data_IF_406494062268
#
_entry.id   IF_406494062268
#
_cell.length_a   1.000
_cell.length_b   1.000
_cell.length_c   1.000
_cell.angle_alpha   90.00
_cell.angle_beta   90.00
_cell.angle_gamma   90.00
#
_symmetry.space_group_name_H-M   'P 1'
#
loop_
_entity.id
_entity.type
_entity.pdbx_description
1 polymer ?
#
# COMPACT_ATOMS: atom_id res chain seq x y z
N UNK A 1 30.09 0.73 -26.66
CA UNK A 1 28.91 -0.32 -27.25
C UNK A 1 27.87 0.45 -26.32
N UNK A 2 26.57 0.19 -26.72
CA UNK A 2 25.36 0.88 -26.02
C UNK A 2 24.67 -0.49 -24.71
N UNK A 3 25.22 -0.75 -23.69
CA UNK A 3 24.55 -1.47 -22.50
C UNK A 3 22.76 -1.54 -22.63
N UNK A 4 22.82 -3.01 -22.78
CA UNK A 4 21.25 -2.90 -22.48
C UNK A 4 20.54 -2.76 -20.96
N UNK A 5 19.38 -2.22 -21.22
CA UNK A 5 18.30 -2.32 -19.93
C UNK A 5 18.16 -3.30 -19.61
N UNK A 6 18.45 -3.42 -17.80
CA UNK A 6 17.64 -4.47 -17.52
C UNK A 6 16.45 -4.32 -16.69
N UNK A 7 15.28 -4.44 -16.90
CA UNK A 7 14.09 -4.32 -16.21
C UNK A 7 14.15 -5.27 -15.15
N UNK A 8 13.51 -4.77 -13.84
CA UNK A 8 13.64 -5.43 -12.54
C UNK A 8 13.14 -6.49 -12.39
N UNK A 9 13.99 -7.39 -12.07
CA UNK A 9 13.16 -9.12 -11.77
C UNK A 9 14.20 -9.74 -10.73
N UNK A 10 13.30 -10.98 -9.30
CA UNK A 10 13.82 -11.25 -8.75
C UNK A 10 15.04 -12.08 -8.66
N UNK A 11 16.10 -12.56 -7.86
CA UNK A 11 17.15 -13.23 -7.95
C UNK A 11 16.75 -14.65 -7.58
N UNK A 12 16.60 -15.34 -8.62
CA UNK A 12 16.61 -17.25 -8.59
C UNK A 12 18.09 -17.86 -9.39
N UNK A 13 19.24 -17.90 -8.34
CA UNK A 13 20.07 -18.53 -9.26
C UNK A 13 20.29 -19.96 -9.15
N UNK A 14 20.01 -20.94 -9.71
CA UNK A 14 20.35 -22.47 -9.58
C UNK A 14 22.32 -22.38 -9.58
N UNK A 15 22.39 -23.10 -8.67
CA UNK A 15 23.90 -23.41 -8.24
C UNK A 15 24.74 -24.62 -9.70
N UNK A 16 25.21 -24.92 -10.07
CA UNK A 16 26.60 -26.14 -10.82
C UNK A 16 27.65 -25.42 -10.77
N UNK A 17 28.29 -26.37 -9.53
CA UNK A 17 29.78 -26.15 -9.11
C UNK A 17 30.36 -26.72 -10.17
N UNK A 18 31.23 -25.88 -10.73
CA UNK A 18 32.55 -26.88 -11.39
C UNK A 18 33.53 -26.21 -10.44
N UNK A 19 34.84 -27.28 -10.33
CA UNK A 19 36.06 -26.87 -9.19
C UNK A 19 37.00 -26.21 -10.72
N UNK A 20 37.57 -25.05 -10.23
CA UNK A 20 39.07 -25.04 -11.06
C UNK A 20 40.30 -25.52 -10.72
N UNK A 21 41.18 -26.08 -11.44
CA UNK A 21 42.27 -27.04 -11.00
C UNK A 21 43.57 -25.90 -10.79
N UNK A 22 44.71 -26.27 -9.45
CA UNK A 22 46.03 -25.84 -9.45
C UNK A 22 46.52 -24.34 -9.31
N UNK A 23 46.91 -23.87 -8.36
CA UNK A 23 47.41 -22.88 -7.63
C UNK A 23 47.22 -20.99 -8.22
N UNK A 24 46.17 -21.20 -8.68
CA UNK A 24 45.92 -19.81 -9.23
C UNK A 24 45.44 -19.22 -7.60
N UNK A 25 46.05 -18.12 -7.37
CA UNK A 25 45.41 -17.50 -6.18
C UNK A 25 44.17 -16.61 -6.63
N UNK A 26 43.20 -16.60 -5.82
CA UNK A 26 41.88 -15.82 -5.78
C UNK A 26 41.69 -14.58 -6.44
N UNK A 27 42.99 -13.57 -6.39
CA UNK A 27 43.18 -12.76 -7.22
C UNK A 27 43.48 -12.73 -8.47
N UNK A 28 44.18 -13.64 -9.15
CA UNK A 28 44.63 -14.07 -10.33
C UNK A 28 43.71 -15.02 -10.95
N UNK A 29 42.39 -15.77 -10.26
CA UNK A 29 41.20 -16.14 -10.69
C UNK A 29 40.35 -14.98 -11.15
N UNK A 30 40.13 -13.86 -10.30
CA UNK A 30 39.02 -12.69 -10.35
C UNK A 30 39.60 -11.96 -11.50
N UNK A 31 40.92 -11.70 -11.62
CA UNK A 31 41.84 -10.61 -12.56
C UNK A 31 41.35 -11.66 -13.93
N UNK A 32 41.64 -12.94 -14.03
CA UNK A 32 41.19 -13.56 -15.84
C UNK A 32 40.06 -13.55 -15.55
N UNK A 33 38.84 -13.66 -14.84
CA UNK A 33 37.60 -13.64 -15.15
C UNK A 33 36.67 -12.35 -15.72
N UNK A 34 37.34 -10.82 -14.75
CA UNK A 34 36.89 -9.76 -15.39
C UNK A 34 37.88 -9.49 -16.56
N UNK A 35 38.96 -10.06 -17.15
CA UNK A 35 39.51 -10.51 -18.79
C UNK A 35 38.71 -11.05 -19.40
N UNK A 36 38.05 -12.03 -19.05
CA UNK A 36 36.85 -12.86 -19.71
C UNK A 36 35.35 -11.97 -20.00
N UNK A 37 35.51 -10.80 -18.98
CA UNK A 37 34.38 -9.91 -18.90
C UNK A 37 34.18 -9.29 -19.89
N UNK A 38 35.51 -8.76 -20.40
CA UNK A 38 35.71 -7.47 -20.87
C UNK A 38 36.17 -8.16 -22.52
N UNK A 39 36.22 -9.23 -22.49
CA UNK A 39 36.81 -10.03 -23.95
C UNK A 39 35.45 -10.50 -24.54
N UNK A 40 34.33 -10.83 -23.59
CA UNK A 40 33.05 -11.77 -23.98
C UNK A 40 32.62 -10.88 -25.33
N UNK A 41 32.52 -11.77 -26.28
CA UNK A 41 31.29 -12.08 -27.41
C UNK A 41 30.07 -12.01 -27.65
N UNK A 42 29.46 -12.79 -26.43
CA UNK A 42 28.16 -13.16 -26.19
C UNK A 42 27.81 -12.90 -24.70
N UNK A 43 26.24 -12.94 -24.09
CA UNK A 43 26.14 -12.76 -23.13
C UNK A 43 26.26 -13.73 -22.11
N UNK A 44 26.36 -14.80 -22.47
CA UNK A 44 26.44 -16.13 -22.32
C UNK A 44 27.91 -16.27 -21.71
N UNK A 45 28.84 -15.92 -22.56
CA UNK A 45 30.18 -15.93 -21.78
C UNK A 45 30.67 -14.81 -20.49
N UNK A 46 29.86 -13.76 -20.91
CA UNK A 46 29.73 -12.79 -19.92
C UNK A 46 29.45 -12.88 -18.16
N UNK A 47 28.52 -13.80 -18.83
CA UNK A 47 27.69 -14.29 -17.44
C UNK A 47 27.81 -15.81 -16.95
N UNK A 48 29.54 -16.93 -17.85
CA UNK A 48 29.63 -17.58 -17.65
C UNK A 48 31.27 -17.04 -16.42
N UNK A 49 31.67 -15.88 -16.84
CA UNK A 49 32.89 -15.34 -15.77
C UNK A 49 32.69 -14.70 -14.82
N UNK A 50 31.03 -13.86 -14.52
CA UNK A 50 30.36 -13.36 -13.55
C UNK A 50 30.13 -14.57 -12.63
N UNK A 51 29.47 -15.48 -12.82
CA UNK A 51 29.46 -17.18 -11.79
C UNK A 51 30.80 -17.31 -11.59
N UNK A 52 31.58 -17.25 -12.54
CA UNK A 52 33.31 -17.76 -11.67
C UNK A 52 33.34 -17.21 -10.89
N UNK A 53 33.79 -16.05 -10.54
CA UNK A 53 34.04 -14.82 -9.34
C UNK A 53 32.89 -15.07 -8.06
N UNK A 54 31.74 -15.11 -8.90
CA UNK A 54 30.57 -15.79 -7.52
C UNK A 54 31.10 -17.01 -6.89
N UNK A 55 31.25 -17.92 -7.63
CA UNK A 55 31.90 -18.97 -6.86
C UNK A 55 33.49 -19.47 -6.08
N UNK A 56 34.11 -18.11 -6.44
CA UNK A 56 35.14 -17.92 -5.29
C UNK A 56 34.40 -17.44 -4.12
N UNK A 57 33.22 -16.95 -3.96
CA UNK A 57 32.74 -16.76 -2.25
C UNK A 57 33.71 -15.64 -1.69
N UNK A 58 33.81 -16.08 -0.31
CA UNK A 58 34.39 -15.05 0.51
C UNK A 58 35.77 -14.71 -0.26
N UNK A 59 36.36 -15.44 -0.92
CA UNK A 59 37.99 -15.44 -1.33
C UNK A 59 37.60 -14.20 -2.62
N UNK A 60 36.97 -14.25 -2.97
CA UNK A 60 36.91 -12.97 -3.95
C UNK A 60 36.88 -11.60 -2.93
N UNK A 61 36.27 -11.45 -2.11
CA UNK A 61 36.30 -10.33 -1.39
C UNK A 61 37.22 -9.44 -1.07
N UNK A 62 38.21 -9.26 -0.87
CA UNK A 62 39.71 -8.98 -1.01
C UNK A 62 40.07 -8.16 -2.50
N UNK A 63 40.15 -9.01 -3.75
CA UNK A 63 40.06 -8.71 -4.98
C UNK A 63 39.22 -8.00 -5.50
N UNK A 64 38.08 -7.86 -4.98
CA UNK A 64 36.77 -6.82 -5.20
C UNK A 64 36.67 -5.66 -4.40
N UNK A 65 37.61 -5.95 -3.19
CA UNK A 65 37.53 -4.46 -2.50
C UNK A 65 38.40 -3.66 -3.48
N UNK A 66 39.87 -3.91 -3.44
CA UNK A 66 40.44 -3.31 -4.02
C UNK A 66 40.22 -2.37 -5.33
N UNK A 67 39.38 -3.61 -6.31
CA UNK A 67 38.72 -3.09 -7.62
C UNK A 67 37.85 -2.05 -7.33
N UNK A 68 36.61 -2.46 -6.20
CA UNK A 68 35.94 -1.07 -6.64
C UNK A 68 36.79 -0.15 -5.85
N UNK A 69 37.91 0.57 -5.17
CA UNK A 69 37.93 1.40 -4.31
C UNK A 69 39.22 2.12 -5.65
N UNK A 70 39.90 1.01 -6.30
CA UNK A 70 40.51 1.51 -7.78
C UNK A 70 39.54 2.27 -9.03
N UNK A 71 37.97 1.28 -9.31
CA UNK A 71 37.41 1.86 -9.72
C UNK A 71 37.04 3.28 -10.37
N UNK A 72 37.40 3.84 -11.92
CA UNK A 72 37.39 4.92 -12.08
C UNK A 72 36.27 5.58 -12.41
N UNK A 73 35.16 5.27 -12.73
CA UNK A 73 33.99 5.44 -13.13
C UNK A 73 32.52 4.75 -12.61
N UNK A 74 31.31 4.78 -12.41
CA UNK A 74 30.67 4.63 -11.78
C UNK A 74 29.78 3.25 -12.83
N UNK A 75 30.52 2.80 -13.80
CA UNK A 75 30.03 1.85 -14.64
C UNK A 75 30.34 0.39 -13.96
N UNK A 76 32.20 0.36 -13.82
CA UNK A 76 33.19 -0.52 -13.01
C UNK A 76 32.61 -0.64 -11.89
N UNK A 77 31.96 0.61 -10.93
CA UNK A 77 31.22 0.35 -9.25
C UNK A 77 30.11 -0.54 -9.45
N UNK A 78 29.63 -0.40 -10.87
CA UNK A 78 27.89 -0.87 -10.81
C UNK A 78 28.30 -2.19 -11.01
N UNK A 79 29.32 -2.63 -11.77
CA UNK A 79 29.74 -4.06 -11.92
C UNK A 79 30.80 -4.95 -10.88
N UNK A 80 30.99 -4.18 -10.45
CA UNK A 80 31.76 -4.98 -8.88
C UNK A 80 30.87 -4.78 -7.54
N UNK A 81 30.14 -3.72 -7.56
CA UNK A 81 29.21 -3.79 -6.42
C UNK A 81 27.99 -5.00 -7.09
N UNK A 82 27.73 -5.37 -7.94
CA UNK A 82 26.33 -6.41 -8.45
C UNK A 82 27.32 -7.80 -7.91
N UNK A 83 28.71 -8.00 -8.25
CA UNK A 83 29.37 -9.10 -7.87
C UNK A 83 29.60 -9.44 -6.84
N UNK A 84 29.76 -8.44 -5.58
CA UNK A 84 29.20 -8.45 -4.21
C UNK A 84 28.31 -8.76 -3.86
N UNK A 85 27.16 -8.35 -4.25
CA UNK A 85 25.84 -8.32 -3.94
C UNK A 85 25.21 -9.91 -3.86
N UNK A 86 26.03 -10.67 -5.68
CA UNK A 86 26.18 -12.11 -5.85
C UNK A 86 26.83 -13.28 -4.53
N UNK A 87 27.90 -12.55 -4.19
CA UNK A 87 28.67 -13.44 -2.99
C UNK A 87 27.90 -13.15 -1.70
N UNK A 88 27.56 -11.99 -1.30
CA UNK A 88 27.35 -11.76 0.18
C UNK A 88 25.37 -12.66 0.49
N UNK A 89 24.74 -12.04 -0.85
CA UNK A 89 23.43 -12.02 -1.11
C UNK A 89 23.31 -14.07 -0.17
N UNK A 90 23.22 -14.71 -1.27
CA UNK A 90 23.43 -16.40 -0.92
C UNK A 90 23.95 -16.47 0.38
N UNK A 91 24.92 -15.98 0.83
CA UNK A 91 25.65 -16.68 2.25
C UNK A 91 24.87 -16.02 3.28
N UNK A 92 24.12 -15.07 3.45
CA UNK A 92 23.36 -14.00 4.01
C UNK A 92 21.69 -15.59 4.28
N UNK A 93 21.35 -16.46 2.81
CA UNK A 93 19.91 -16.86 3.16
C UNK A 93 20.32 -18.32 3.16
N UNK A 94 21.75 -18.74 3.32
CA UNK A 94 22.35 -19.86 4.38
C UNK A 94 22.99 -19.67 5.45
N UNK A 95 22.83 -18.42 6.16
CA UNK A 95 22.75 -17.70 7.41
C UNK A 95 24.29 -18.21 7.68
N UNK A 96 25.27 -18.07 6.97
CA UNK A 96 26.75 -18.49 6.65
C UNK A 96 27.23 -16.92 7.89
N UNK A 97 27.90 -16.98 8.43
CA UNK A 97 28.61 -15.46 9.10
C UNK A 97 29.25 -15.14 8.31
N UNK A 98 28.89 -13.86 7.41
CA UNK A 98 29.91 -12.76 7.06
C UNK A 98 30.24 -12.03 7.55
N UNK A 99 32.21 -11.92 7.32
CA UNK A 99 32.92 -10.96 7.89
C UNK A 99 33.39 -10.27 6.76
N UNK A 100 32.96 -8.95 6.71
CA UNK A 100 33.15 -8.07 5.50
C UNK A 100 34.51 -7.94 5.77
N UNK A 101 35.32 -7.35 5.08
CA UNK A 101 37.36 -6.58 4.84
C UNK A 101 36.53 -5.44 5.53
N UNK A 102 36.90 -4.58 6.51
CA UNK A 102 37.32 -3.09 6.78
C UNK A 102 37.12 -2.24 5.87
N UNK A 103 38.54 -2.41 5.17
CA UNK A 103 37.90 -1.25 3.75
C UNK A 103 36.82 -2.01 2.51
N UNK A 104 36.11 -2.83 2.47
CA UNK A 104 35.04 -2.90 2.15
C UNK A 104 34.20 -1.78 2.33
N UNK A 105 33.94 -1.90 4.20
CA UNK A 105 32.87 -1.21 4.85
C UNK A 105 32.88 0.49 4.36
N UNK A 106 34.12 0.30 4.37
CA UNK A 106 34.99 1.90 4.53
C UNK A 106 34.56 2.19 3.09
N UNK A 107 35.15 2.01 1.57
CA UNK A 107 34.18 1.92 0.60
C UNK A 107 33.16 2.09 0.15
N UNK A 108 32.31 1.55 0.79
CA UNK A 108 30.71 1.00 0.51
C UNK A 108 29.87 2.45 1.11
N UNK A 109 30.55 2.48 2.55
CA UNK A 109 29.98 3.53 3.42
C UNK A 109 30.30 5.27 2.44
N UNK A 110 31.31 4.82 2.16
CA UNK A 110 31.53 6.38 1.29
C UNK A 110 30.67 6.85 0.17
N UNK A 111 30.64 5.22 -0.89
CA UNK A 111 29.69 5.47 -2.19
C UNK A 111 28.46 5.58 -1.85
N UNK A 112 27.92 5.23 -0.57
CA UNK A 112 26.66 5.45 -0.24
C UNK A 112 26.24 7.00 -0.36
N UNK A 113 27.64 7.99 0.03
CA UNK A 113 27.04 8.98 0.36
C UNK A 113 27.37 10.20 -0.79
N UNK A 114 28.14 9.32 -1.56
CA UNK A 114 28.91 9.93 -2.95
C UNK A 114 28.22 10.08 -4.48
N UNK A 115 28.20 8.82 -4.57
CA UNK A 115 27.58 8.68 -5.81
C UNK A 115 25.93 9.23 -5.91
N UNK A 116 25.91 9.54 -7.22
CA UNK A 116 24.09 10.53 -7.89
C UNK A 116 23.47 8.99 -8.87
N UNK A 117 24.04 8.17 -9.35
CA UNK A 117 24.12 6.91 -9.99
C UNK A 117 22.70 6.12 -9.62
N UNK A 118 21.67 6.15 -9.64
CA UNK A 118 20.69 5.47 -9.57
C UNK A 118 21.06 3.60 -8.97
N UNK A 119 21.69 3.57 -10.30
CA UNK A 119 21.65 2.09 -10.08
C UNK A 119 22.86 1.95 -9.43
N UNK A 120 23.49 2.62 -8.78
CA UNK A 120 25.07 2.08 -8.19
C UNK A 120 24.17 2.33 -6.37
N UNK A 121 23.54 3.42 -6.58
CA UNK A 121 22.48 3.44 -5.41
C UNK A 121 21.98 2.57 -4.68
N UNK A 122 21.33 2.04 -5.96
CA UNK A 122 20.23 0.84 -5.63
C UNK A 122 21.55 -0.60 -5.09
N UNK A 123 22.23 -0.74 -5.85
CA UNK A 123 23.42 -2.08 -5.33
C UNK A 123 23.51 -2.03 -4.61
N UNK A 124 24.34 -0.64 -3.87
CA UNK A 124 24.78 -0.28 -2.41
C UNK A 124 23.77 -0.28 -0.88
N UNK A 125 22.55 -0.29 -1.30
CA UNK A 125 21.24 -0.28 -0.48
C UNK A 125 21.10 -1.62 -0.68
N UNK A 126 20.73 -2.48 -1.54
CA UNK A 126 20.81 -3.81 -1.33
C UNK A 126 21.97 -4.96 -0.55
N UNK A 127 23.33 -4.11 -1.21
CA UNK A 127 24.37 -4.65 -0.50
C UNK A 127 23.92 -4.63 1.49
N UNK A 128 23.23 -3.41 1.38
CA UNK A 128 23.64 -2.79 3.23
C UNK A 128 22.71 -3.91 4.05
N UNK A 129 21.57 -4.33 3.00
CA UNK A 129 20.39 -4.89 3.57
C UNK A 129 21.26 -6.36 3.62
N UNK A 130 21.87 -6.67 3.14
CA UNK A 130 22.44 -8.04 3.34
C UNK A 130 23.76 -8.43 4.39
N UNK A 131 24.39 -7.19 4.41
CA UNK A 131 25.64 -7.29 5.24
C UNK A 131 25.46 -5.79 6.45
N UNK A 132 24.97 -6.15 8.11
CA UNK A 132 24.68 -4.90 8.49
C UNK A 132 25.62 -4.15 8.92
N UNK A 133 25.86 -3.11 9.19
CA UNK A 133 27.11 -2.13 9.65
C UNK A 133 26.23 -0.89 9.73
N UNK A 134 25.83 -1.02 11.14
CA UNK A 134 24.82 0.59 11.64
C UNK A 134 25.59 1.37 11.82
N UNK A 135 27.10 1.50 12.28
CA UNK A 135 28.14 3.12 12.41
C UNK A 135 28.41 3.47 11.04
N UNK A 136 28.68 2.62 10.32
CA UNK A 136 28.40 2.98 8.81
C UNK A 136 27.87 3.52 8.06
N UNK A 137 26.87 2.76 7.68
CA UNK A 137 25.99 2.45 7.12
C UNK A 137 24.59 3.40 7.24
N UNK A 138 24.21 3.16 8.45
CA UNK A 138 23.14 4.12 9.14
C UNK A 138 22.83 5.58 8.45
N UNK A 139 24.06 6.13 8.95
CA UNK A 139 23.62 7.67 8.46
C UNK A 139 23.91 7.86 7.36
N UNK A 140 24.27 7.06 6.19
CA UNK A 140 24.70 7.26 4.93
C UNK A 140 23.03 6.80 4.13
N UNK A 141 22.42 5.46 4.91
CA UNK A 141 21.46 5.09 4.42
C UNK A 141 20.13 5.84 4.44
N UNK A 142 20.08 6.84 5.98
CA UNK A 142 19.48 8.25 6.07
C UNK A 142 19.64 9.01 5.23
N UNK A 143 20.95 9.67 4.73
CA UNK A 143 20.78 10.68 3.82
C UNK A 143 20.63 9.87 2.70
N UNK A 144 20.65 9.13 2.33
CA UNK A 144 19.98 8.73 0.81
C UNK A 144 18.53 8.40 0.79
N UNK A 145 17.85 8.04 1.89
CA UNK A 145 16.89 8.05 1.88
C UNK A 145 16.06 9.24 2.22
N UNK A 146 16.74 10.81 2.34
CA UNK A 146 16.15 12.31 2.85
C UNK A 146 16.56 12.45 1.11
N UNK A 147 17.24 12.46 0.60
CA UNK A 147 17.83 12.92 -1.09
C UNK A 147 17.01 12.19 -2.17
N UNK A 148 16.45 10.80 -1.84
CA UNK A 148 15.95 10.32 -2.99
C UNK A 148 14.98 10.94 -3.34
N UNK A 149 14.49 10.70 -4.70
CA UNK A 149 12.77 11.00 -4.97
C UNK A 149 12.23 9.74 -5.84
N UNK A 150 13.33 8.94 -6.16
CA UNK A 150 12.69 7.17 -6.64
C UNK A 150 12.15 6.52 -5.52
N UNK A 151 11.01 5.59 -5.53
CA UNK A 151 10.29 5.46 -4.62
C UNK A 151 10.60 3.65 -4.61
N UNK A 152 11.07 3.11 -5.69
CA UNK A 152 12.21 1.89 -5.29
C UNK A 152 13.03 1.99 -5.00
N UNK A 153 13.92 3.06 -5.36
CA UNK A 153 15.23 3.40 -4.06
C UNK A 153 14.89 3.60 -2.59
N UNK A 154 13.58 4.16 -2.72
CA UNK A 154 13.24 4.50 -0.89
C UNK A 154 13.02 3.34 -0.49
N UNK A 155 12.03 2.29 -0.82
CA UNK A 155 11.54 1.29 -0.63
C UNK A 155 13.29 0.63 -0.01
N UNK A 156 14.02 0.43 -1.16
CA UNK A 156 14.74 -0.40 -0.59
C UNK A 156 15.89 0.33 0.19
N UNK A 157 15.95 1.49 0.27
CA UNK A 157 16.60 2.22 1.79
C UNK A 157 15.70 2.05 2.81
N UNK A 158 14.98 2.28 2.80
CA UNK A 158 13.83 1.72 3.99
C UNK A 158 14.59 0.59 4.46
N UNK A 159 14.23 -0.41 3.97
CA UNK A 159 14.63 -2.05 4.05
C UNK A 159 16.23 -2.28 4.81
N UNK A 160 16.72 -1.38 3.60
CA UNK A 160 18.29 -1.46 4.13
C UNK A 160 18.46 -0.98 5.81
N UNK A 161 17.69 0.36 6.24
CA UNK A 161 18.11 0.62 7.75
C UNK A 161 17.37 0.18 8.50
N UNK A 162 16.19 -0.80 8.25
CA UNK A 162 15.95 -1.86 9.14
C UNK A 162 16.48 -2.94 9.24
N UNK A 163 16.98 -3.58 8.27
CA UNK A 163 18.03 -4.74 8.60
C UNK A 163 19.28 -4.31 9.14
N UNK A 164 19.55 -3.29 9.23
CA UNK A 164 20.60 -2.74 10.49
C UNK A 164 20.17 -2.52 11.80
N UNK A 165 19.44 -3.27 11.94
CA UNK A 165 19.05 -3.60 13.59
C UNK A 165 18.70 -2.69 14.15
N UNK A 166 18.71 -3.05 15.74
CA UNK A 166 18.24 -2.28 16.63
C UNK A 166 19.42 -0.62 16.76
N UNK A 167 20.25 -1.07 16.20
CA UNK A 167 21.61 -0.47 16.86
C UNK A 167 21.67 0.97 15.73
N UNK A 168 20.89 1.21 14.68
CA UNK A 168 20.35 1.90 14.28
C UNK A 168 19.02 2.90 14.25
N UNK A 169 18.74 2.87 16.01
CA UNK A 169 17.31 3.24 15.58
C UNK A 169 17.77 4.44 16.82
N UNK A 170 18.94 4.73 17.71
CA UNK A 170 19.09 6.23 17.41
C UNK A 170 19.59 7.02 17.06
N UNK A 171 19.87 6.81 15.68
CA UNK A 171 19.78 7.25 14.72
C UNK A 171 18.90 7.83 13.48
N UNK A 172 17.55 7.04 13.83
CA UNK A 172 16.71 7.32 12.65
C UNK A 172 15.83 7.77 13.81
N UNK A 173 15.74 8.12 15.27
CA UNK A 173 14.99 8.58 16.32
C UNK A 173 15.82 10.35 16.40
N UNK A 174 17.19 10.39 15.79
CA UNK A 174 17.60 11.59 15.60
C UNK A 174 17.12 12.08 14.73
N UNK A 175 17.13 11.62 13.31
CA UNK A 175 17.00 11.95 12.24
C UNK A 175 15.17 12.74 12.37
N UNK A 176 14.36 11.65 12.52
CA UNK A 176 13.25 11.66 13.33
C UNK A 176 12.68 13.42 13.95
N UNK A 177 13.20 13.08 14.92
CA UNK A 177 12.92 14.70 15.96
C UNK A 177 13.92 15.91 14.94
N UNK A 178 14.90 15.88 14.28
CA UNK A 178 15.59 16.84 13.58
C UNK A 178 15.30 17.31 12.15
N UNK A 179 14.07 16.20 11.21
CA UNK A 179 13.95 16.46 10.37
C UNK A 179 12.53 17.39 9.77
N UNK A 180 12.96 18.55 8.96
CA UNK A 180 11.85 19.90 8.84
C UNK A 180 11.20 19.10 7.23
N UNK A 181 11.50 17.66 6.76
CA UNK A 181 11.96 17.70 5.54
C UNK A 181 10.01 16.87 6.14
N UNK A 182 9.23 16.82 5.20
CA UNK A 182 7.93 16.26 5.57
C UNK A 182 7.38 15.18 4.70
N UNK A 183 8.04 14.64 3.72
CA UNK A 183 8.23 13.54 2.93
C UNK A 183 9.23 12.64 3.79
N UNK A 184 10.64 12.78 4.33
CA UNK A 184 11.48 12.10 4.91
C UNK A 184 10.76 11.94 6.23
N UNK A 185 10.02 13.09 7.04
CA UNK A 185 9.57 12.48 8.10
C UNK A 185 8.28 11.22 7.67
N UNK A 186 7.60 11.15 7.19
CA UNK A 186 7.00 10.33 6.99
C UNK A 186 7.53 9.00 6.86
N UNK A 187 8.77 9.20 5.56
CA UNK A 187 9.97 7.79 5.68
C UNK A 187 10.37 6.71 6.78
N UNK A 188 10.99 8.19 7.75
CA UNK A 188 11.15 7.59 8.82
C UNK A 188 10.43 7.29 10.13
N UNK A 189 8.65 7.98 9.79
CA UNK A 189 7.35 7.54 10.96
C UNK A 189 7.60 5.67 10.52
N UNK A 190 7.40 5.32 9.41
CA UNK A 190 7.42 4.24 8.74
C UNK A 190 8.35 3.08 9.14
N UNK A 191 9.69 3.64 8.90
CA UNK A 191 10.81 2.84 10.43
C UNK A 191 10.85 2.79 11.36
N UNK A 192 9.62 3.84 12.18
CA UNK A 192 9.36 3.38 13.44
C UNK A 192 8.24 2.59 13.72
N UNK A 193 7.42 2.07 13.16
CA UNK A 193 6.46 1.10 12.99
C UNK A 193 5.99 0.09 14.28
N UNK A 194 7.52 -0.73 14.11
CA UNK A 194 7.60 -1.72 15.04
C UNK A 194 8.57 -1.64 16.55
N UNK A 195 8.47 -0.27 16.85
CA UNK A 195 9.24 0.26 17.61
C UNK A 195 8.58 1.06 19.07
N UNK A 196 9.06 1.02 20.01
CA UNK A 196 8.64 1.05 21.39
C UNK A 196 8.81 2.89 20.94
N UNK A 197 7.65 3.17 21.47
CA UNK A 197 7.46 5.14 21.09
C UNK A 197 7.14 5.12 22.12
N UNK A 198 8.56 6.88 22.79
CA UNK A 198 8.12 7.52 23.62
C UNK A 198 6.91 8.32 23.25
N UNK A 199 6.65 9.20 24.47
CA UNK A 199 6.21 10.50 24.59
C UNK A 199 6.46 11.36 23.62
N UNK A 200 7.23 11.54 23.35
CA UNK A 200 7.81 12.29 22.04
C UNK A 200 7.84 12.08 20.61
N UNK A 201 7.98 10.68 20.24
CA UNK A 201 7.75 10.14 19.13
C UNK A 201 6.51 10.07 19.22
N UNK A 202 5.39 9.72 19.81
CA UNK A 202 4.54 9.87 19.98
C UNK A 202 3.72 11.67 19.54
N UNK A 203 4.02 12.67 19.86
CA UNK A 203 3.27 13.56 19.81
C UNK A 203 3.79 14.26 18.27
N UNK A 204 5.31 13.99 17.76
CA UNK A 204 6.04 14.49 16.62
C UNK A 204 4.92 13.73 15.55
N UNK A 205 4.46 11.77 15.72
CA UNK A 205 3.71 11.26 14.70
C UNK A 205 2.45 11.83 14.99
N UNK A 206 2.09 12.53 15.98
CA UNK A 206 0.33 13.07 15.97
C UNK A 206 0.02 14.56 15.07
N UNK A 207 1.62 14.72 15.21
CA UNK A 207 2.12 16.71 14.41
C UNK A 207 1.69 16.00 12.79
N UNK A 208 2.38 15.04 12.77
CA UNK A 208 2.59 14.51 11.03
C UNK A 208 1.30 13.62 10.44
N UNK A 209 -0.26 13.78 11.64
CA UNK A 209 -0.98 13.32 10.62
C UNK A 209 -1.90 14.60 10.09
N UNK A 210 -1.29 15.77 10.43
CA UNK A 210 -1.96 16.78 10.04
C UNK A 210 -0.86 17.34 8.81
N UNK A 211 -0.18 16.82 8.02
CA UNK A 211 0.74 16.64 7.19
C UNK A 211 -0.12 17.14 5.47
N UNK A 212 0.19 17.73 4.69
CA UNK A 212 -0.28 17.52 3.43
C UNK A 212 -0.20 16.79 2.80
N UNK A 213 1.55 15.93 2.83
CA UNK A 213 1.33 14.82 2.17
C UNK A 213 0.93 13.26 2.79
N UNK A 214 0.11 12.94 1.99
CA UNK A 214 -0.91 11.52 2.13
C UNK A 214 0.45 10.33 2.55
N UNK A 215 1.57 10.34 1.79
CA UNK A 215 2.61 9.38 2.14
C UNK A 215 2.93 9.20 3.70
N UNK A 216 3.05 10.69 4.02
CA UNK A 216 3.49 10.85 5.58
C UNK A 216 2.43 11.21 6.29
N UNK A 217 1.34 11.48 6.40
CA UNK A 217 -0.24 11.14 7.29
C UNK A 217 -0.12 9.20 7.12
N UNK A 218 -0.47 9.27 6.25
CA UNK A 218 -0.38 7.37 6.24
C UNK A 218 0.52 6.72 6.85
N UNK A 219 1.94 6.94 6.65
CA UNK A 219 2.89 5.91 7.77
C UNK A 219 3.02 6.64 9.22
N UNK A 220 2.70 7.84 9.77
CA UNK A 220 2.29 8.29 11.27
C UNK A 220 0.98 7.50 11.67
N UNK A 221 -0.41 7.75 10.94
CA UNK A 221 -0.83 7.13 11.25
C UNK A 221 -0.91 5.38 11.82
N UNK A 222 -0.03 4.78 10.44
CA UNK A 222 -0.04 3.18 10.60
C UNK A 222 0.99 3.10 12.13
N UNK A 223 1.97 4.05 12.14
CA UNK A 223 2.63 4.15 13.13
C UNK A 223 2.41 3.55 14.85
N UNK A 224 1.58 4.89 14.78
CA UNK A 224 0.66 5.06 15.88
C UNK A 224 -0.21 3.70 16.31
N UNK A 225 -1.00 3.44 14.93
CA UNK A 225 -2.19 2.04 15.27
C UNK A 225 -1.30 0.95 15.28
N UNK A 226 -0.35 0.76 15.08
CA UNK A 226 0.87 -0.79 15.72
C UNK A 226 1.23 -0.44 16.52
N UNK A 227 1.54 0.62 17.57
CA UNK A 227 1.68 1.16 18.64
C UNK A 227 0.11 0.80 19.84
N UNK A 228 -0.70 0.46 18.96
CA UNK A 228 -2.49 0.40 19.92
C UNK A 228 -2.58 1.60 20.44
N UNK A 229 -1.89 2.70 19.60
CA UNK A 229 -2.23 4.27 19.88
C UNK A 229 -4.01 4.69 19.43
N UNK A 230 -4.78 4.84 19.81
CA UNK A 230 -6.44 5.88 19.50
C UNK A 230 -5.89 7.18 19.89
N UNK A 231 -6.53 7.85 19.04
CA UNK A 231 -6.38 9.20 19.09
C UNK A 231 -7.18 9.96 17.82
N UNK A 232 -7.93 11.15 18.28
CA UNK A 232 -9.02 11.53 17.08
C UNK A 232 -8.25 11.99 15.92
N UNK A 233 -7.49 12.53 16.12
CA UNK A 233 -6.73 12.76 14.92
C UNK A 233 -6.16 11.82 13.87
N UNK A 234 -6.25 10.72 14.19
CA UNK A 234 -6.24 9.09 13.48
C UNK A 234 -8.10 9.34 12.41
N UNK A 235 -8.74 9.79 12.98
CA UNK A 235 -9.93 10.27 12.62
C UNK A 235 -10.23 11.25 11.63
N UNK A 236 -9.74 12.27 11.74
CA UNK A 236 -9.32 13.90 11.19
C UNK A 236 -8.47 13.18 9.94
N UNK A 237 -7.60 12.67 9.85
CA UNK A 237 -6.25 12.05 8.91
C UNK A 237 -7.09 11.29 8.29
N UNK A 238 -8.28 10.19 8.18
CA UNK A 238 -8.51 9.38 7.65
C UNK A 238 -9.56 10.08 6.76
N UNK A 239 -10.14 10.96 7.74
CA UNK A 239 -11.11 11.91 6.69
C UNK A 239 -10.30 12.85 5.63
N UNK A 240 -9.29 13.40 6.24
CA UNK A 240 -8.54 14.16 5.10
C UNK A 240 -8.56 13.68 3.53
N UNK A 241 -7.44 12.24 4.54
CA UNK A 241 -7.08 11.16 3.25
C UNK A 241 -8.86 10.80 2.35
N UNK A 242 -9.78 10.44 2.88
CA UNK A 242 -11.19 10.28 1.99
C UNK A 242 -11.16 11.34 1.24
N UNK A 243 -11.00 12.47 1.80
CA UNK A 243 -11.58 14.07 0.64
C UNK A 243 -10.21 14.10 -0.43
N UNK A 244 -9.36 13.45 0.17
CA UNK A 244 -8.30 13.51 -0.99
C UNK A 244 -7.85 12.74 -2.25
N UNK A 245 -8.68 11.65 -1.88
CA UNK A 245 -8.56 10.35 -2.84
C UNK A 245 -9.14 10.66 -4.21
N UNK A 246 -8.01 9.81 -4.74
CA UNK A 246 -8.47 10.50 -6.66
C UNK A 246 -9.16 9.39 -7.37
N UNK A 247 -8.52 8.04 -6.84
CA UNK A 247 -8.80 6.15 -7.22
C UNK A 247 -10.08 6.18 -6.44
N UNK A 248 -10.83 5.15 -7.10
CA UNK A 248 -11.70 4.15 -6.30
C UNK A 248 -10.81 3.18 -5.33
N UNK A 249 -9.47 2.88 -5.42
CA UNK A 249 -8.82 2.04 -4.79
C UNK A 249 -8.40 2.84 -3.40
N UNK A 250 -8.19 4.16 -3.57
CA UNK A 250 -7.95 4.96 -2.98
C UNK A 250 -8.97 5.17 -1.98
N UNK A 251 -10.76 5.85 -2.32
CA UNK A 251 -11.30 5.57 -1.63
C UNK A 251 -11.76 4.42 -1.13
N UNK A 252 -11.95 3.39 -1.24
CA UNK A 252 -12.02 2.08 -0.74
C UNK A 252 -11.07 2.11 0.53
N UNK A 253 -10.16 2.04 -0.06
CA UNK A 253 -9.21 2.19 1.60
C UNK A 253 -9.27 2.97 2.40
N UNK A 254 -8.97 4.41 2.09
CA UNK A 254 -9.95 5.55 3.07
C UNK A 254 -10.85 5.56 3.80
N UNK A 255 -12.08 5.00 2.99
CA UNK A 255 -13.30 4.40 3.62
C UNK A 255 -12.82 3.62 4.84
N UNK A 256 -12.54 2.02 4.29
CA UNK A 256 -11.91 1.55 5.36
C UNK A 256 -11.20 1.89 7.00
N UNK A 257 -10.46 3.02 6.81
CA UNK A 257 -9.54 3.71 7.74
C UNK A 257 -10.82 4.17 8.91
N UNK A 258 -11.40 5.34 8.12
CA UNK A 258 -12.94 5.83 8.93
C UNK A 258 -13.44 5.22 9.34
N UNK A 259 -13.77 3.41 9.16
CA UNK A 259 -14.72 2.90 9.63
C UNK A 259 -14.11 2.19 10.91
N UNK A 260 -12.62 2.24 10.77
CA UNK A 260 -12.01 1.67 11.93
C UNK A 260 -12.15 2.85 13.50
N UNK A 261 -11.97 3.90 13.01
CA UNK A 261 -11.85 5.51 13.70
C UNK A 261 -13.01 6.08 13.88
N UNK A 262 -13.95 5.40 13.02
CA UNK A 262 -15.74 6.76 13.17
C UNK A 262 -15.77 6.60 14.54
N UNK A 263 -16.05 8.04 14.91
CA UNK A 263 -17.26 8.06 16.27
C UNK A 263 -18.50 8.21 16.45
N UNK A 264 -18.81 7.77 14.74
CA UNK A 264 -20.70 7.87 14.79
C UNK A 264 -20.94 9.32 14.31
N UNK A 265 -20.55 10.29 14.57
CA UNK A 265 -21.26 11.42 13.70
C UNK A 265 -21.90 11.80 12.38
N UNK A 266 -22.66 12.52 12.90
CA UNK A 266 -22.99 12.91 11.03
C UNK A 266 -22.02 13.65 10.34
N UNK A 267 -21.30 14.42 10.76
CA UNK A 267 -20.02 14.90 9.93
C UNK A 267 -19.17 13.70 9.52
N UNK A 268 -18.95 12.58 9.79
CA UNK A 268 -18.51 11.60 9.37
C UNK A 268 -19.28 11.01 8.50
N UNK A 269 -20.28 10.59 8.23
CA UNK A 269 -21.42 9.77 7.95
C UNK A 269 -21.69 10.69 6.44
N UNK A 270 -21.47 12.20 6.51
CA UNK A 270 -21.52 13.44 5.52
C UNK A 270 -20.37 13.29 4.52
N UNK A 271 -19.64 13.16 5.07
CA UNK A 271 -18.15 13.04 4.15
C UNK A 271 -18.19 11.51 3.92
N UNK A 272 -18.60 10.25 4.33
CA UNK A 272 -18.54 9.03 3.66
C UNK A 272 -19.68 9.18 2.37
N UNK A 273 -20.82 9.72 3.06
CA UNK A 273 -21.83 9.37 1.86
C UNK A 273 -21.29 10.73 0.65
N UNK A 274 -20.76 12.05 0.78
CA UNK A 274 -20.12 12.45 -0.43
C UNK A 274 -19.18 11.41 -1.29
N UNK A 275 -17.86 10.88 -0.26
CA UNK A 275 -17.56 9.33 -1.11
C UNK A 275 -18.19 8.35 -2.12
N UNK A 276 -18.93 8.20 -1.60
CA UNK A 276 -19.71 7.52 -1.77
C UNK A 276 -20.66 8.30 -3.76
N UNK A 277 -20.70 9.22 -3.36
CA UNK A 277 -21.01 10.13 -4.82
C UNK A 277 -19.87 9.75 -6.22
N UNK A 278 -18.86 10.08 -5.39
CA UNK A 278 -17.72 9.71 -6.40
C UNK A 278 -16.90 8.22 -6.85
N UNK A 279 -17.86 7.21 -5.80
CA UNK A 279 -17.28 6.05 -6.59
C UNK A 279 -18.35 5.47 -7.37
N UNK A 280 -17.70 4.81 -8.43
CA UNK A 280 -18.86 4.50 -9.65
C UNK A 280 -19.04 2.71 -9.95
N UNK A 281 -17.85 1.98 -8.97
CA UNK A 281 -17.81 0.65 -8.85
C UNK A 281 -18.51 0.27 -7.47
N UNK A 282 -19.36 -1.38 -8.06
CA UNK A 282 -19.81 -1.77 -6.79
C UNK A 282 -19.25 -2.66 -5.78
N UNK A 283 -17.64 -2.47 -5.94
CA UNK A 283 -16.93 -3.24 -5.13
C UNK A 283 -16.44 -2.06 -3.94
N UNK A 284 -15.91 -0.99 -4.49
CA UNK A 284 -15.70 0.26 -3.54
C UNK A 284 -16.82 0.93 -2.75
N UNK A 285 -18.13 0.69 -3.38
CA UNK A 285 -19.23 1.59 -2.70
C UNK A 285 -19.45 0.23 -1.72
N UNK A 286 -19.36 -1.01 -1.89
CA UNK A 286 -19.22 -1.61 -0.57
C UNK A 286 -18.66 -1.41 0.54
N UNK A 287 -17.17 -0.88 0.61
CA UNK A 287 -16.55 -0.27 1.50
C UNK A 287 -16.81 0.91 2.02
N UNK A 288 -17.37 1.76 1.27
CA UNK A 288 -18.60 3.12 1.64
C UNK A 288 -19.30 2.64 2.08
N UNK A 289 -20.20 1.93 1.52
CA UNK A 289 -21.83 1.25 2.63
C UNK A 289 -21.31 0.81 3.80
N UNK A 290 -20.22 -0.19 4.01
CA UNK A 290 -19.67 -0.24 5.20
C UNK A 290 -19.41 0.31 6.33
N UNK A 291 -18.53 1.68 5.38
CA UNK A 291 -18.39 2.59 6.56
C UNK A 291 -19.37 3.67 6.93
N UNK A 292 -20.19 3.76 6.42
CA UNK A 292 -21.66 4.66 6.56
C UNK A 292 -22.29 3.95 7.58
N UNK A 293 -22.41 2.27 7.33
CA UNK A 293 -23.14 1.38 8.61
C UNK A 293 -22.85 1.27 9.11
N UNK A 294 -21.08 1.69 10.27
CA UNK A 294 -20.49 1.73 11.09
C UNK A 294 -20.47 3.20 11.67
N UNK A 295 -21.33 4.25 10.88
CA UNK A 295 -21.38 5.73 11.89
C UNK A 295 -22.96 5.26 12.71
N UNK A 296 -23.66 4.27 12.32
CA UNK A 296 -25.03 3.85 13.01
C UNK A 296 -26.10 5.16 12.27
N UNK A 297 -26.68 5.17 13.43
CA UNK A 297 -28.43 6.25 12.50
C UNK A 297 -27.90 7.11 11.67
N UNK A 298 -27.06 8.29 11.59
CA UNK A 298 -26.33 9.16 10.48
C UNK A 298 -26.19 8.56 9.15
N UNK A 299 -25.01 7.25 9.61
CA UNK A 299 -24.90 6.67 7.70
C UNK A 299 -26.23 5.50 7.11
N UNK A 300 -26.87 5.52 8.42
CA UNK A 300 -28.01 4.75 7.37
C UNK A 300 -29.34 5.64 7.09
N UNK A 301 -29.48 6.71 7.62
CA UNK A 301 -30.38 8.38 6.97
C UNK A 301 -29.19 8.26 5.52
N UNK A 302 -27.92 8.78 5.55
CA UNK A 302 -27.53 9.38 4.43
C UNK A 302 -27.54 7.97 3.34
N UNK A 303 -27.40 6.71 3.84
CA UNK A 303 -28.05 5.22 2.93
C UNK A 303 -28.87 5.81 2.04
N UNK A 304 -30.43 5.48 2.71
CA UNK A 304 -31.73 6.00 2.60
C UNK A 304 -31.64 7.31 1.97
N UNK A 305 -31.53 8.39 2.19
CA UNK A 305 -31.27 9.81 1.34
C UNK A 305 -30.36 9.48 -0.12
N UNK A 306 -29.38 8.45 -0.30
CA UNK A 306 -28.77 8.32 -1.46
C UNK A 306 -29.19 7.19 -2.34
N UNK A 307 -30.23 6.64 -1.38
CA UNK A 307 -31.02 5.27 -2.70
C UNK A 307 -32.21 5.82 -3.12
N UNK A 308 -32.45 6.63 -2.04
CA UNK A 308 -33.89 8.06 -2.48
C UNK A 308 -32.98 8.93 -3.57
N UNK A 309 -32.25 9.74 -3.52
CA UNK A 309 -31.52 10.40 -4.84
C UNK A 309 -31.37 9.18 -6.07
N UNK A 310 -30.76 8.03 -6.11
CA UNK A 310 -30.38 7.20 -6.96
C UNK A 310 -31.47 7.08 -8.14
N UNK A 311 -31.14 7.31 -9.57
CA UNK A 311 -31.85 7.34 -11.10
C UNK A 311 -31.28 5.70 -11.35
N UNK A 312 -30.02 5.43 -10.65
CA UNK A 312 -29.51 4.02 -11.72
C UNK A 312 -30.16 2.77 -11.48
N UNK A 313 -30.51 2.22 -11.94
CA UNK A 313 -30.95 0.85 -11.34
C UNK A 313 -30.09 -0.19 -11.13
N UNK A 314 -28.48 -0.50 -11.20
CA UNK A 314 -27.40 -0.52 -10.56
C UNK A 314 -27.36 -0.77 -9.63
N UNK A 315 -26.85 0.79 -9.29
CA UNK A 315 -26.73 1.34 -8.11
C UNK A 315 -28.00 1.15 -6.87
N UNK A 316 -29.28 1.29 -7.24
CA UNK A 316 -30.10 0.58 -6.73
C UNK A 316 -29.85 -0.57 -6.39
N UNK A 317 -29.99 -1.33 -7.41
CA UNK A 317 -29.65 -2.86 -6.90
C UNK A 317 -29.03 -3.36 -6.16
N UNK A 318 -27.67 -2.78 -6.43
CA UNK A 318 -26.31 -2.96 -5.39
C UNK A 318 -26.70 -2.12 -3.93
N UNK A 319 -27.21 -1.07 -3.38
CA UNK A 319 -27.50 -0.91 -2.05
C UNK A 319 -28.71 -1.59 -1.91
N UNK A 320 -29.14 -2.11 -2.35
CA UNK A 320 -30.66 -3.02 -1.90
C UNK A 320 -30.37 -4.27 -1.26
N UNK A 321 -28.86 -4.99 -2.47
CA UNK A 321 -28.25 -6.27 -1.89
C UNK A 321 -27.61 -6.07 -0.26
N UNK A 322 -26.41 -5.07 -0.04
CA UNK A 322 -25.69 -4.34 1.03
C UNK A 322 -26.99 -4.03 1.98
N UNK A 323 -27.91 -3.34 2.12
CA UNK A 323 -29.17 -2.95 2.93
C UNK A 323 -29.81 -3.36 3.26
N UNK A 324 -30.58 -4.57 2.77
CA UNK A 324 -32.30 -4.64 2.44
C UNK A 324 -32.30 -5.74 3.55
N UNK A 325 -31.24 -7.06 3.77
CA UNK A 325 -31.38 -7.79 5.06
C UNK A 325 -31.20 -7.23 6.35
N UNK A 326 -30.28 -6.00 6.32
CA UNK A 326 -30.38 -5.24 8.06
C UNK A 326 -31.34 -4.56 8.09
N UNK A 327 -31.99 -3.95 7.15
CA UNK A 327 -33.32 -2.91 7.23
C UNK A 327 -34.38 -4.04 6.58
N UNK A 328 -34.56 -5.05 6.65
CA UNK A 328 -35.88 -5.65 6.06
C UNK A 328 -37.31 -5.04 6.73
N UNK A 329 -37.07 -4.63 8.14
CA UNK A 329 -38.03 -4.22 8.84
C UNK A 329 -38.20 -2.63 8.91
N UNK A 330 -37.21 -1.90 8.55
CA UNK A 330 -37.41 -0.32 8.58
C UNK A 330 -38.42 0.22 7.62
N UNK A 331 -39.26 0.91 8.05
CA UNK A 331 -40.31 1.77 7.26
C UNK A 331 -39.45 2.66 6.09
N UNK A 332 -38.17 3.19 6.92
CA UNK A 332 -37.62 4.22 5.98
C UNK A 332 -37.08 3.80 4.54
N UNK A 333 -36.68 2.50 4.74
CA UNK A 333 -35.68 1.78 3.63
C UNK A 333 -37.38 1.88 2.42
N UNK A 334 -38.11 1.20 2.71
CA UNK A 334 -39.29 1.14 2.04
C UNK A 334 -40.03 2.46 1.92
N UNK A 335 -40.03 3.40 2.60
CA UNK A 335 -40.50 4.94 2.12
C UNK A 335 -39.13 5.82 0.21
N UNK A 336 -38.37 4.89 0.87
CA UNK A 336 -37.19 5.82 -0.43
C UNK A 336 -37.22 4.98 -1.40
N UNK A 337 -37.76 3.47 -1.26
CA UNK A 337 -38.26 2.80 -2.69
C UNK A 337 -39.67 3.67 -2.90
N UNK A 338 -40.84 3.64 -2.75
CA UNK A 338 -41.83 4.03 -2.77
C UNK A 338 -41.24 5.48 -3.37
N UNK A 339 -40.63 6.39 -3.03
CA UNK A 339 -40.19 7.88 -3.28
C UNK A 339 -39.24 7.49 -5.07
N UNK A 340 -38.29 6.57 -4.86
CA UNK A 340 -38.41 6.67 -6.37
C UNK A 340 -39.39 6.10 -7.26
N UNK A 341 -40.65 5.10 -7.35
CA UNK A 341 -41.22 4.85 -8.00
C UNK A 341 -42.27 6.33 -8.19
N UNK A 342 -42.16 6.91 -7.34
CA UNK A 342 -42.98 8.37 -7.26
C UNK A 342 -42.26 8.71 -8.31
N UNK A 343 -41.15 9.20 -8.98
CA UNK A 343 -40.89 10.26 -9.51
C UNK A 343 -40.41 9.53 -11.04
N UNK A 344 -39.80 8.38 -10.81
CA UNK A 344 -39.02 7.57 -11.69
C UNK A 344 -39.87 8.00 -13.08
N UNK A 345 -39.28 7.64 -14.35
CA UNK A 345 -40.09 7.15 -15.63
C UNK A 345 -39.55 5.79 -16.03
N UNK A 346 -38.44 5.29 -15.75
CA UNK A 346 -37.67 4.77 -16.45
C UNK A 346 -37.94 3.29 -15.68
N UNK A 347 -38.03 1.99 -16.41
CA UNK A 347 -38.87 0.70 -16.52
C UNK A 347 -37.84 0.12 -15.11
N UNK A 348 -36.43 0.18 -15.86
CA UNK A 348 -35.90 -0.75 -15.13
C UNK A 348 -35.10 -0.11 -13.71
N UNK A 349 -35.46 1.12 -13.35
CA UNK A 349 -35.24 1.60 -12.01
C UNK A 349 -36.77 1.55 -11.38
N UNK A 350 -37.92 1.63 -11.72
CA UNK A 350 -39.13 0.82 -11.53
C UNK A 350 -39.06 -0.40 -11.26
N UNK A 351 -38.50 -1.03 -11.84
CA UNK A 351 -38.40 -2.75 -11.63
C UNK A 351 -37.36 -2.86 -10.13
N UNK A 352 -36.21 -2.50 -10.22
CA UNK A 352 -35.07 -2.44 -9.14
C UNK A 352 -36.04 -2.06 -7.68
N UNK A 353 -36.38 -0.95 -7.79
CA UNK A 353 -37.23 -0.23 -6.57
C UNK A 353 -38.42 -1.07 -6.18
N UNK A 354 -39.07 -1.27 -7.06
CA UNK A 354 -40.40 -3.07 -6.64
C UNK A 354 -39.47 -4.15 -6.08
N UNK A 355 -38.44 -4.42 -6.84
CA UNK A 355 -37.96 -5.73 -6.22
C UNK A 355 -36.98 -5.13 -4.98
N UNK A 356 -36.54 -4.28 -4.35
CA UNK A 356 -36.28 -3.60 -3.23
C UNK A 356 -37.55 -3.37 -2.51
N UNK A 357 -38.54 -3.00 -2.53
CA UNK A 357 -39.74 -3.16 -1.21
C UNK A 357 -40.21 -4.98 -1.39
N UNK A 358 -39.99 -5.08 -2.27
CA UNK A 358 -40.41 -7.03 -1.84
C UNK A 358 -39.32 -7.45 -0.60
N UNK A 359 -38.17 -7.65 -0.80
CA UNK A 359 -36.98 -7.83 -0.07
C UNK A 359 -37.10 -6.72 1.09
N UNK A 360 -38.45 -5.82 1.31
CA UNK A 360 -38.61 -5.33 2.84
C UNK A 360 -39.75 -6.30 3.76
N UNK A 361 -40.16 -7.75 2.63
CA UNK A 361 -41.60 -7.82 3.38
C UNK A 361 -42.60 -7.35 3.59
N UNK A 362 -42.52 -7.36 5.65
CA UNK A 362 -43.85 -7.04 5.94
C UNK A 362 -43.43 -5.10 5.98
N UNK A 363 -42.53 -4.44 5.81
CA UNK A 363 -42.63 -3.05 5.77
C UNK A 363 -42.73 -2.93 4.34
N UNK A 364 -42.05 -3.31 3.51
CA UNK A 364 -43.02 -2.77 2.12
C UNK A 364 -44.16 -3.32 1.94
N UNK A 365 -44.72 -4.45 2.76
CA UNK A 365 -45.81 -5.19 1.87
C UNK A 365 -46.96 -3.37 2.97
N UNK A 366 -46.46 -3.35 4.09
CA UNK A 366 -47.12 -1.72 4.70
C UNK A 366 -46.89 -0.98 4.21
N UNK A 367 -46.20 -0.29 3.50
CA UNK A 367 -45.54 0.88 3.03
C UNK A 367 -46.65 0.95 1.39
N UNK A 368 -46.77 -0.47 0.78
CA UNK A 368 -47.39 -0.32 -0.88
C UNK A 368 -48.87 -0.02 0.31
N UNK A 369 -49.20 -0.87 0.91
CA UNK A 369 -50.49 -0.66 1.23
C UNK A 369 -51.19 0.54 1.44
N UNK A 370 -50.17 1.42 2.60
CA UNK A 370 -50.32 2.98 3.16
C UNK A 370 -50.12 3.65 1.35
N UNK A 371 -49.37 3.55 0.52
CA UNK A 371 -49.45 4.17 -0.49
C UNK A 371 -50.77 4.15 -1.76
N UNK A 372 -51.38 2.66 -1.75
CA UNK A 372 -52.25 2.68 -2.43
C UNK A 372 -53.43 3.35 -1.96
N UNK A 373 -53.60 3.55 -0.55
CA UNK A 373 -54.77 4.42 0.02
C UNK A 373 -54.46 5.49 -0.36
N UNK A 374 -53.64 5.81 -0.42
CA UNK A 374 -53.48 7.48 -1.05
C UNK A 374 -54.19 7.88 -1.90
N UNK A 375 -55.24 8.84 -1.99
CA UNK A 375 -55.73 9.26 -3.33
C UNK A 375 -55.28 10.26 -4.08
N UNK A 376 -54.06 10.73 -3.78
CA UNK A 376 -53.04 11.55 -4.16
C UNK A 376 -52.16 10.60 -5.42
N UNK A 377 -52.32 9.01 -5.70
CA UNK A 377 -51.56 8.14 -6.25
C UNK A 377 -52.33 8.64 -7.50
N UNK A 378 -51.21 9.23 -8.94
CA UNK A 378 -51.19 8.62 -10.22
C UNK A 378 -51.63 7.29 -10.26
N UNK A 379 -52.36 7.63 -11.95
CA UNK A 379 -52.40 5.98 -12.61
C UNK A 379 -51.12 5.52 -12.61
N UNK A 380 -50.38 5.99 -12.88
CA UNK A 380 -48.73 5.31 -13.25
C UNK A 380 -48.06 4.66 -12.56
N UNK A 381 -48.42 5.44 -10.90
CA UNK A 381 -47.63 5.04 -9.79
C UNK A 381 -48.34 3.84 -8.87
N UNK A 382 -50.21 4.16 -9.38
CA UNK A 382 -50.84 3.05 -8.87
C UNK A 382 -50.98 2.04 -9.58
N UNK A 383 -50.00 1.76 -10.68
CA UNK A 383 -50.36 0.48 -11.52
C UNK A 383 -48.19 -0.38 -11.08
N UNK A 384 -48.00 0.83 -10.79
CA UNK A 384 -46.44 0.03 -10.29
C UNK A 384 -46.60 -0.68 -8.99
N UNK A 385 -47.29 0.07 -8.25
CA UNK A 385 -47.58 0.11 -6.47
C UNK A 385 -48.62 -1.72 -6.75
N UNK A 386 -48.96 -1.93 -7.43
CA UNK A 386 -50.22 -2.92 -7.58
C UNK A 386 -49.38 -4.19 -8.40
N UNK A 387 -48.20 -3.84 -9.29
CA UNK A 387 -47.49 -4.80 -9.61
C UNK A 387 -46.88 -5.44 -8.50
N UNK A 388 -46.17 -4.42 -7.39
CA UNK A 388 -45.01 -4.34 -6.27
C UNK A 388 -46.22 -5.69 -5.71
N UNK A 389 -47.26 -5.52 -5.04
CA UNK A 389 -48.12 -5.80 -4.48
C UNK A 389 -48.52 -7.35 -4.49
N UNK A 390 -48.29 -7.96 -5.67
CA UNK A 390 -48.56 -9.08 -6.63
C UNK A 390 -47.39 -10.02 -6.51
N UNK A 391 -46.25 -9.40 -6.78
CA UNK A 391 -44.83 -9.39 -6.29
C UNK A 391 -44.29 -10.14 -4.81
N UNK A 392 -45.19 -9.69 -4.25
CA UNK A 392 -44.47 -10.31 -3.13
C UNK A 392 -45.03 -12.03 -2.89
N UNK A 393 -44.31 -13.36 -2.19
CA UNK A 393 -45.01 -14.29 -1.86
C UNK A 393 -46.18 -14.51 -1.25
N UNK A 394 -47.08 -14.51 -2.22
CA UNK A 394 -48.94 -15.16 -1.78
C UNK A 394 -47.93 -15.92 -0.23
N UNK A 395 -49.07 -15.55 0.97
CA UNK A 395 -48.59 -16.21 2.49
C UNK A 395 -48.85 -17.80 1.82
N UNK A 396 -48.36 -18.91 2.41
CA UNK A 396 -49.38 -19.93 2.79
C UNK A 396 -49.35 -19.32 4.50
N UNK A 397 -51.01 -19.31 4.47
CA UNK A 397 -51.55 -19.15 5.73
C UNK A 397 -50.95 -20.47 6.84
N UNK A 398 -50.34 -19.91 7.72
CA UNK A 398 -50.28 -20.83 9.15
C UNK A 398 -51.39 -20.60 9.86
N UNK A 399 -52.54 -21.53 9.58
CA UNK A 399 -53.03 -22.18 10.33
C UNK A 399 -52.34 -22.80 11.81
#
# INVERSE_FOLDING_TARGET
MKHPFLPACLIAVFLSASVPALADTAETSVQNAFDAMASAQSEEAYFAATRSIIALGPNALPSLTKRLAAAKDDDERIEVTYLLAGIVGPMKIKREPIVLPPELVSVVGKLLFETRNLQLEANLANFAVVAPHPAEFGPRLLGLLERTENEALRATTSAAIVYQGKEVLPLVLKAFYNSTNDRFSGDLAHLLADTELNERTIAKLQDLLKSDNVGTRQSAARTLERAGIKNSDLLESSLKDLASARTEVELSFAAGKVRKQTDGSERVAAALASAFERAHRGEERGELVSALLATGEPGEKQLFAVLQASNDADEITDLMRRINNRFQNDPRLSSAYISILKRTDDEKVSEAAIFGLVMTRKSGQAAIKAALTDTSTDDRLNRRLTKAARSFPSGRTAD
#
